data_IF_662574933484
#
_entry.id   IF_662574933484
#
_cell.length_a   1.000
_cell.length_b   1.000
_cell.length_c   1.000
_cell.angle_alpha   90.00
_cell.angle_beta   90.00
_cell.angle_gamma   90.00
#
_symmetry.space_group_name_H-M   'P 1'
#
loop_
_entity.id
_entity.type
_entity.pdbx_description
1 polymer ?
#
# COMPACT_ATOMS: atom_id res chain seq x y z
N UNK A 1 6.57 12.75 -7.79
CA UNK A 1 6.93 11.26 -7.26
C UNK A 1 7.00 10.35 -8.24
N UNK A 2 7.97 9.56 -7.90
CA UNK A 2 7.75 8.29 -9.04
C UNK A 2 6.79 7.31 -8.94
N UNK A 3 6.22 6.58 -9.83
CA UNK A 3 5.61 5.45 -9.55
C UNK A 3 6.04 4.21 -8.53
N UNK A 4 4.82 4.18 -7.74
CA UNK A 4 5.16 2.74 -6.76
C UNK A 4 4.55 1.84 -7.62
N UNK A 5 5.54 0.84 -7.40
CA UNK A 5 5.52 -0.24 -8.08
C UNK A 5 5.42 -1.63 -6.21
N UNK A 6 4.28 -1.80 -6.59
CA UNK A 6 4.56 -3.23 -5.22
C UNK A 6 5.17 -4.15 -5.47
N UNK A 7 5.98 -4.79 -4.75
CA UNK A 7 6.72 -5.56 -5.44
C UNK A 7 6.19 -7.67 -4.55
N UNK A 8 6.60 -7.99 -5.03
CA UNK A 8 6.23 -9.52 -4.48
C UNK A 8 6.24 -10.03 -3.25
N UNK A 9 7.12 -9.53 -2.56
CA UNK A 9 7.19 -9.68 -0.96
C UNK A 9 5.82 -8.50 -0.11
N UNK A 10 6.05 -7.44 -0.65
CA UNK A 10 4.75 -6.50 -0.72
C UNK A 10 3.20 -7.20 -0.58
N UNK A 11 3.22 -8.09 -1.66
CA UNK A 11 1.84 -8.78 -1.91
C UNK A 11 2.05 -10.01 -1.36
N UNK A 12 3.11 -10.40 -0.62
CA UNK A 12 2.88 -11.76 0.35
C UNK A 12 2.42 -10.94 1.96
N UNK A 13 2.89 -9.97 1.92
CA UNK A 13 2.62 -9.25 3.29
C UNK A 13 0.93 -8.48 3.12
N UNK A 14 0.89 -8.40 2.03
CA UNK A 14 -0.64 -7.56 1.95
C UNK A 14 -1.67 -9.06 1.95
N UNK A 15 -1.49 -9.67 1.72
CA UNK A 15 -2.38 -10.86 1.01
C UNK A 15 -2.43 -12.09 3.05
N UNK A 16 -0.99 -11.76 3.57
CA UNK A 16 -1.15 -12.24 4.82
C UNK A 16 -2.07 -10.99 6.00
N UNK A 17 -1.97 -9.65 5.63
CA UNK A 17 -2.90 -8.97 6.47
C UNK A 17 -4.19 -9.13 6.08
N UNK A 18 -4.77 -10.04 5.25
CA UNK A 18 -6.27 -10.49 4.79
C UNK A 18 -7.08 -9.34 5.09
N UNK A 19 -6.61 -8.14 4.82
CA UNK A 19 -7.96 -7.07 4.69
C UNK A 19 -8.89 -6.80 3.71
N UNK A 20 -10.24 -7.33 3.85
CA UNK A 20 -11.50 -7.13 3.17
C UNK A 20 -11.42 -6.10 2.28
N UNK A 21 -10.84 -5.38 2.30
CA UNK A 21 -10.90 -3.77 1.26
C UNK A 21 -9.37 -3.75 0.55
N UNK A 22 -8.77 -3.65 1.01
CA UNK A 22 -6.88 -3.87 0.83
C UNK A 22 -6.34 -4.59 0.51
N UNK A 23 -6.95 -5.32 -1.01
CA UNK A 23 -6.27 -6.20 -1.46
C UNK A 23 -4.98 -6.08 -2.67
N UNK A 24 -4.55 -6.57 -3.09
CA UNK A 24 -3.35 -6.72 -3.89
C UNK A 24 -3.78 -5.60 -5.23
N UNK A 25 -4.83 -6.15 -5.48
CA UNK A 25 -5.52 -5.58 -6.82
C UNK A 25 -6.11 -4.06 -6.31
N UNK A 26 -6.38 -3.79 -5.48
CA UNK A 26 -7.53 -2.94 -5.00
C UNK A 26 -6.08 -1.75 -4.92
N UNK A 27 -4.94 -2.04 -3.89
CA UNK A 27 -3.38 -1.21 -3.88
C UNK A 27 -2.97 -0.88 -5.23
N UNK A 28 -2.48 -1.88 -6.46
CA UNK A 28 -2.09 -1.67 -7.06
C UNK A 28 -2.59 -0.56 -8.44
N UNK A 29 -4.08 -0.27 -7.78
CA UNK A 29 -5.16 0.68 -8.79
C UNK A 29 -5.04 1.83 -8.10
N UNK A 30 -5.11 1.96 -6.88
CA UNK A 30 -5.30 3.07 -5.78
C UNK A 30 -3.84 3.87 -5.29
N UNK A 31 -2.71 2.92 -4.68
CA UNK A 31 -1.63 4.15 -4.42
C UNK A 31 -1.17 4.85 -5.58
N UNK A 32 -1.56 4.85 -6.97
CA UNK A 32 -0.75 5.75 -7.97
C UNK A 32 -1.65 6.91 -8.28
N UNK A 33 -2.97 6.61 -7.64
CA UNK A 33 -4.13 7.69 -8.09
C UNK A 33 -3.91 8.91 -7.35
N UNK A 34 -4.14 10.10 -8.45
CA UNK A 34 -4.06 11.79 -7.99
C UNK A 34 -5.45 12.26 -7.98
N UNK A 35 -6.05 12.09 -7.28
CA UNK A 35 -7.39 12.43 -7.87
C UNK A 35 -7.25 13.68 -7.09
N UNK A 36 -8.50 14.91 -7.70
CA UNK A 36 -8.44 15.89 -6.75
C UNK A 36 -9.49 16.10 -5.58
N UNK A 37 -9.64 16.34 -4.82
CA UNK A 37 -10.61 16.47 -4.07
C UNK A 37 -11.48 17.15 -4.23
N UNK A 38 -11.32 18.40 -4.57
CA UNK A 38 -12.17 19.68 -5.59
C UNK A 38 -12.85 19.00 -7.04
N UNK A 39 -12.52 17.99 -7.01
CA UNK A 39 -13.38 17.36 -8.79
C UNK A 39 -13.70 15.97 -7.94
N UNK A 40 -13.09 14.87 -7.72
CA UNK A 40 -13.81 14.18 -6.53
C UNK A 40 -13.58 13.83 -5.71
N UNK A 41 -14.64 13.76 -4.19
CA UNK A 41 -13.76 14.27 -3.14
C UNK A 41 -13.45 12.54 -2.96
N UNK A 42 -14.18 11.35 -3.04
CA UNK A 42 -14.39 10.02 -2.28
C UNK A 42 -13.12 9.66 -2.95
N UNK A 43 -12.76 9.85 -4.35
CA UNK A 43 -11.80 8.90 -4.53
C UNK A 43 -10.53 9.48 -3.96
N UNK A 44 -10.58 11.19 -4.20
CA UNK A 44 -9.10 11.21 -3.70
C UNK A 44 -9.20 10.57 -2.00
N UNK A 45 -10.12 10.78 -0.91
CA UNK A 45 -10.18 10.34 0.00
C UNK A 45 -9.52 8.32 0.28
N UNK A 46 -10.02 8.15 -0.74
CA UNK A 46 -9.88 6.31 -1.15
C UNK A 46 -8.06 6.54 -1.80
N UNK A 47 -7.68 7.05 -2.21
CA UNK A 47 -6.29 6.88 -2.58
C UNK A 47 -5.32 7.39 -1.28
N UNK A 48 -5.85 8.17 -0.91
CA UNK A 48 -5.00 8.67 0.26
C UNK A 48 -5.56 7.24 1.97
N UNK A 49 -6.39 6.63 1.55
CA UNK A 49 -6.36 5.49 2.23
C UNK A 49 -5.46 4.54 2.13
N UNK A 50 -5.45 4.30 0.46
CA UNK A 50 -4.81 3.02 0.23
C UNK A 50 -3.20 3.43 0.45
N UNK A 51 -3.00 4.34 0.15
CA UNK A 51 -1.35 5.06 0.31
C UNK A 51 -1.04 5.12 2.11
N UNK A 52 -2.08 5.13 2.73
CA UNK A 52 -1.93 5.02 3.99
C UNK A 52 -1.58 3.87 4.13
N UNK A 53 -2.47 2.46 3.85
CA UNK A 53 -2.26 1.32 4.18
C UNK A 53 -0.98 -0.02 3.25
N UNK A 54 -0.51 0.95 2.20
CA UNK A 54 0.79 0.72 1.20
C UNK A 54 1.91 1.15 2.58
N UNK A 55 1.90 2.73 3.33
CA UNK A 55 3.12 2.74 3.83
C UNK A 55 3.05 2.16 5.20
N UNK A 56 2.10 1.43 5.83
CA UNK A 56 2.29 0.48 6.50
C UNK A 56 2.93 -0.78 6.43
N UNK A 57 2.82 -1.30 5.09
CA UNK A 57 2.54 -2.52 4.04
C UNK A 57 4.78 -2.11 4.61
N UNK A 58 5.02 -1.21 3.73
CA UNK A 58 6.31 -0.74 3.92
C UNK A 58 7.27 -0.70 5.20
N UNK A 59 6.66 -0.63 6.14
CA UNK A 59 7.00 -0.46 7.45
C UNK A 59 7.46 -2.16 7.85
N UNK A 60 6.23 -2.84 7.75
CA UNK A 60 6.64 -4.44 7.77
C UNK A 60 7.75 -4.80 6.98
N UNK A 61 7.37 -4.74 5.95
CA UNK A 61 8.89 -5.15 5.17
C UNK A 61 9.77 -4.60 5.40
N UNK A 62 10.36 -3.73 5.76
CA UNK A 62 11.41 -3.07 6.39
C UNK A 62 12.12 -4.03 8.23
N UNK A 63 10.80 -3.75 9.06
CA UNK A 63 11.11 -4.53 10.25
C UNK A 63 11.74 -6.16 9.80
N UNK A 64 10.51 -6.92 8.75
CA UNK A 64 11.30 -7.97 8.98
C UNK A 64 12.66 -8.60 8.41
N UNK A 65 12.77 -7.34 7.25
CA UNK A 65 14.82 -6.95 6.96
C UNK A 65 15.31 -6.88 8.15
N UNK A 66 15.41 -6.19 8.95
CA UNK A 66 16.06 -6.21 10.56
C UNK A 66 16.09 -7.19 11.50
N UNK A 67 14.91 -7.84 11.38
CA UNK A 67 14.78 -8.91 12.23
C UNK A 67 15.60 -10.01 11.75
N UNK A 68 16.09 -10.38 10.76
CA UNK A 68 16.57 -11.57 9.59
C UNK A 68 18.38 -10.87 9.53
N UNK A 69 18.80 -10.11 9.92
CA UNK A 69 20.15 -9.40 10.20
C UNK A 69 20.74 -9.73 11.42
N UNK A 70 19.93 -10.25 11.66
CA UNK A 70 20.19 -10.39 13.70
C UNK A 70 20.16 -12.00 14.02
N UNK A 71 20.27 -13.14 12.82
CA UNK A 71 20.55 -14.38 13.24
C UNK A 71 21.34 -14.80 11.94
#
# INVERSE_FOLDING_TARGET
MGKITITEKQEAIIRRLNDPLYTVEFLKEWVNRNDNVFINAPAALQAMGASGFFAAVRAIERAEESDGENT
#
